data_IF_614053335051
#
_entry.id   IF_614053335051
#
_cell.length_a   1.000
_cell.length_b   1.000
_cell.length_c   1.000
_cell.angle_alpha   90.00
_cell.angle_beta   90.00
_cell.angle_gamma   90.00
#
_symmetry.space_group_name_H-M   'P 1'
#
loop_
_entity.id
_entity.type
_entity.pdbx_description
1 polymer ?
#
# COMPACT_ATOMS: atom_id res chain seq x y z
N UNK A 1 -2.69 35.91 -6.55
CA UNK A 1 -3.13 35.45 -5.14
C UNK A 1 -4.84 37.01 -4.89
N UNK A 2 -5.43 35.72 -4.39
CA UNK A 2 -6.74 35.93 -4.20
C UNK A 2 -7.00 36.95 -2.53
N UNK A 3 -7.68 38.02 -2.98
CA UNK A 3 -7.71 38.83 -1.76
C UNK A 3 -8.85 38.50 -0.76
N UNK A 4 -9.46 37.86 -0.27
CA UNK A 4 -10.74 37.54 0.72
C UNK A 4 -10.85 38.88 1.62
N UNK A 5 -11.17 39.83 1.56
CA UNK A 5 -12.34 40.44 2.85
C UNK A 5 -13.21 40.13 3.57
N UNK A 6 -13.11 40.30 4.70
CA UNK A 6 -14.43 39.30 5.60
C UNK A 6 -15.49 40.29 5.89
N UNK A 7 -16.81 40.82 5.91
CA UNK A 7 -17.49 41.90 5.91
C UNK A 7 -18.17 42.15 6.91
N UNK A 8 -18.12 40.53 7.91
CA UNK A 8 -18.65 40.35 8.99
C UNK A 8 -17.57 40.65 10.37
N UNK A 9 -18.11 41.10 11.40
CA UNK A 9 -17.33 40.74 12.83
C UNK A 9 -17.24 39.93 13.26
N UNK A 10 -15.82 39.31 13.65
CA UNK A 10 -15.93 38.06 14.27
C UNK A 10 -16.31 37.72 14.99
N UNK A 11 -17.04 36.45 15.72
CA UNK A 11 -17.86 35.77 16.51
C UNK A 11 -16.90 35.60 17.63
N UNK A 12 -17.28 36.05 18.56
CA UNK A 12 -16.26 35.83 19.88
C UNK A 12 -16.76 34.15 20.50
N UNK A 13 -15.72 33.39 20.19
CA UNK A 13 -15.98 31.87 20.93
C UNK A 13 -16.92 31.13 19.54
N UNK A 14 -16.14 31.54 18.42
CA UNK A 14 -16.69 30.68 17.58
C UNK A 14 -16.32 29.22 17.20
N UNK A 15 -16.79 28.37 17.37
CA UNK A 15 -16.58 26.66 17.73
C UNK A 15 -16.02 26.37 16.75
N UNK A 16 -16.25 27.16 15.21
CA UNK A 16 -15.76 26.90 13.79
C UNK A 16 -14.14 27.27 13.90
N UNK A 17 -13.79 27.94 14.59
CA UNK A 17 -12.38 28.81 14.44
C UNK A 17 -11.22 27.55 15.36
N UNK A 18 -11.39 26.80 16.62
CA UNK A 18 -11.45 26.10 17.34
C UNK A 18 -11.20 24.28 16.61
N UNK A 19 -11.63 24.43 14.96
CA UNK A 19 -11.81 23.06 15.05
C UNK A 19 -10.92 22.94 13.84
N UNK A 20 -9.47 22.26 14.01
CA UNK A 20 -8.55 22.02 12.94
C UNK A 20 -9.24 21.05 11.94
N UNK A 21 -9.19 20.37 10.88
CA UNK A 21 -9.73 19.51 10.05
C UNK A 21 -8.39 18.81 9.51
N UNK A 22 -7.57 19.46 10.15
CA UNK A 22 -6.08 18.65 9.81
C UNK A 22 -6.10 16.97 10.45
N UNK A 23 -5.54 16.22 9.38
CA UNK A 23 -5.59 14.99 9.74
C UNK A 23 -4.35 14.78 10.96
N UNK A 24 -4.72 14.17 12.39
CA UNK A 24 -3.76 13.78 13.36
C UNK A 24 -2.75 12.69 12.88
N UNK A 25 -1.84 13.17 13.43
CA UNK A 25 -0.17 12.07 12.76
C UNK A 25 -0.77 10.84 13.70
N UNK A 26 -0.62 9.77 12.77
CA UNK A 26 -0.89 8.16 12.88
C UNK A 26 0.27 7.48 13.23
N UNK A 27 0.89 6.47 13.76
CA UNK A 27 2.08 5.38 13.40
C UNK A 27 1.31 4.26 13.26
N UNK A 28 0.06 4.22 13.39
CA UNK A 28 -0.64 2.98 12.69
C UNK A 28 -1.27 3.20 11.11
N UNK A 29 -1.49 4.64 11.03
CA UNK A 29 -1.75 4.62 9.16
C UNK A 29 -0.32 5.14 8.94
N UNK A 30 0.46 5.27 8.93
CA UNK A 30 1.98 5.50 8.47
C UNK A 30 2.18 3.90 8.14
N UNK A 31 2.15 3.00 9.27
CA UNK A 31 2.23 1.22 9.16
C UNK A 31 1.73 0.80 7.63
N UNK A 32 -0.02 0.74 8.10
CA UNK A 32 -0.76 0.56 6.73
C UNK A 32 -0.26 1.21 5.23
N UNK A 33 0.09 2.36 5.19
CA UNK A 33 0.67 3.25 4.53
C UNK A 33 2.09 2.21 3.46
N UNK A 34 2.48 1.94 4.67
CA UNK A 34 3.98 0.79 4.08
C UNK A 34 3.71 -0.50 3.88
N UNK A 35 2.71 -1.37 4.20
CA UNK A 35 2.08 -2.45 3.69
C UNK A 35 1.51 -1.96 2.03
N UNK A 36 0.80 -1.05 2.45
CA UNK A 36 -0.08 -0.82 1.04
C UNK A 36 1.24 -0.82 -0.02
N UNK A 37 2.15 0.10 -0.25
CA UNK A 37 3.17 0.43 -0.86
C UNK A 37 4.20 -0.93 -1.38
N UNK A 38 4.14 -1.87 -0.61
CA UNK A 38 4.34 -3.41 -1.06
C UNK A 38 4.33 -4.08 -1.49
N UNK A 39 2.50 -3.73 -2.16
CA UNK A 39 1.88 -4.31 -2.64
C UNK A 39 0.87 -5.18 -2.04
N UNK A 40 0.49 -5.15 -0.51
CA UNK A 40 -0.65 -5.79 0.18
C UNK A 40 -1.78 -4.95 -0.07
N UNK A 41 -2.38 -5.76 -0.22
CA UNK A 41 -4.08 -5.59 -0.78
C UNK A 41 -5.38 -5.72 0.66
N UNK A 42 -5.72 -4.60 1.40
CA UNK A 42 -6.36 -4.77 2.34
C UNK A 42 -7.51 -5.40 2.11
N UNK A 43 -8.26 -6.43 3.11
CA UNK A 43 -9.40 -6.90 2.88
C UNK A 43 -10.27 -6.09 4.05
N UNK A 44 -11.75 -6.56 4.10
CA UNK A 44 -12.56 -6.06 5.40
C UNK A 44 -12.12 -6.32 6.36
N UNK A 45 -11.53 -7.75 6.41
CA UNK A 45 -11.85 -8.71 7.81
C UNK A 45 -10.26 -8.44 8.72
N UNK A 46 -9.44 -7.78 7.59
CA UNK A 46 -7.97 -7.29 8.04
C UNK A 46 -8.32 -6.09 8.87
N UNK A 47 -9.46 -5.07 8.42
CA UNK A 47 -9.77 -3.85 9.68
C UNK A 47 -10.27 -4.18 10.44
N UNK A 48 -11.75 -5.54 10.33
CA UNK A 48 -12.19 -5.55 11.29
C UNK A 48 -11.34 -6.42 12.38
N UNK A 49 -10.11 -6.91 12.55
CA UNK A 49 -9.48 -7.85 13.06
C UNK A 49 -7.89 -6.93 13.44
N UNK A 50 -7.98 -5.63 12.97
CA UNK A 50 -6.86 -4.81 13.37
C UNK A 50 -5.40 -5.96 13.12
N UNK A 51 -5.18 -6.58 12.06
CA UNK A 51 -4.50 -7.07 11.83
C UNK A 51 -4.52 -8.09 10.47
N UNK A 52 -3.08 -7.80 9.86
CA UNK A 52 -2.73 -8.60 8.32
C UNK A 52 -2.62 -9.84 8.49
N UNK A 53 -2.60 -10.91 6.89
CA UNK A 53 -2.28 -11.75 7.09
C UNK A 53 -1.02 -11.62 6.32
N UNK A 54 0.25 -12.00 7.10
CA UNK A 54 1.70 -11.89 6.33
C UNK A 54 1.93 -13.15 5.47
N UNK A 55 1.54 -14.18 6.02
CA UNK A 55 1.41 -15.69 5.70
C UNK A 55 1.13 -15.91 4.13
N UNK A 56 0.01 -15.48 3.81
CA UNK A 56 -0.02 -15.57 2.59
C UNK A 56 0.12 -14.83 1.76
N UNK A 57 0.62 -13.66 2.21
CA UNK A 57 1.74 -12.77 1.75
C UNK A 57 3.15 -13.22 0.85
N UNK A 58 3.55 -14.27 2.09
CA UNK A 58 4.97 -14.62 2.22
C UNK A 58 4.86 -16.24 0.89
N UNK A 59 3.38 -17.26 0.71
CA UNK A 59 3.12 -18.28 0.08
C UNK A 59 2.98 -17.85 -1.75
N UNK A 60 2.56 -16.26 -1.61
CA UNK A 60 2.46 -15.81 -3.31
C UNK A 60 3.87 -15.46 -3.77
N UNK A 61 4.92 -15.18 -2.80
CA UNK A 61 6.31 -14.50 -3.40
C UNK A 61 6.67 -16.27 -3.12
N UNK A 62 6.91 -16.92 -2.62
CA UNK A 62 7.15 -18.38 -3.02
C UNK A 62 6.65 -19.08 -4.01
N UNK A 63 5.80 -19.07 -4.25
CA UNK A 63 4.78 -19.44 -5.57
C UNK A 63 5.43 -19.00 -6.78
N UNK A 64 5.39 -17.49 -6.98
CA UNK A 64 6.07 -16.63 -7.89
C UNK A 64 7.82 -17.25 -8.04
N UNK A 65 8.54 -17.09 -7.06
CA UNK A 65 9.86 -17.28 -7.19
C UNK A 65 10.08 -18.85 -7.46
N UNK A 66 9.31 -20.14 -7.59
CA UNK A 66 9.40 -21.29 -7.68
C UNK A 66 8.86 -20.96 -9.07
N UNK A 67 8.08 -20.82 -9.61
CA UNK A 67 7.53 -20.64 -11.08
C UNK A 67 8.19 -20.37 -12.21
N UNK A 68 9.37 -18.64 -11.72
CA UNK A 68 10.28 -18.29 -12.40
C UNK A 68 11.29 -18.78 -12.45
N UNK A 69 11.47 -20.03 -11.76
CA UNK A 69 12.82 -20.76 -11.41
C UNK A 69 12.50 -21.96 -12.66
N UNK A 70 11.46 -22.42 -12.79
CA UNK A 70 10.82 -23.83 -13.51
C UNK A 70 11.26 -23.29 -14.87
N UNK A 71 10.52 -22.04 -14.99
CA UNK A 71 10.51 -21.10 -16.25
C UNK A 71 12.26 -20.93 -17.26
N UNK A 72 12.75 -20.75 -16.31
CA UNK A 72 14.53 -20.43 -16.35
C UNK A 72 14.94 -22.10 -16.86
N UNK A 73 14.80 -22.78 -16.04
CA UNK A 73 15.33 -24.61 -16.26
C UNK A 73 15.42 -24.53 -17.88
N UNK A 74 13.72 -24.89 -18.32
CA UNK A 74 13.15 -25.03 -19.29
C UNK A 74 13.72 -24.10 -20.69
N UNK A 75 13.84 -23.35 -20.36
CA UNK A 75 14.27 -22.13 -21.12
C UNK A 75 15.90 -22.59 -21.18
N UNK A 76 16.67 -22.80 -20.59
CA UNK A 76 18.06 -23.29 -20.60
C UNK A 76 18.50 -24.55 -21.34
N UNK A 77 17.18 -25.88 -21.45
CA UNK A 77 17.58 -26.92 -21.46
C UNK A 77 17.18 -26.85 -23.00
N UNK A 78 15.95 -26.47 -23.19
CA UNK A 78 15.71 -25.83 -25.41
C UNK A 78 16.45 -25.11 -25.87
N UNK A 79 17.46 -24.26 -25.31
CA UNK A 79 18.58 -23.20 -26.04
C UNK A 79 19.68 -24.90 -26.44
N UNK A 80 20.05 -25.55 -25.81
CA UNK A 80 21.39 -27.06 -25.86
C UNK A 80 20.52 -27.79 -27.03
N UNK A 81 19.97 -27.60 -27.76
CA UNK A 81 19.87 -28.99 -29.02
C UNK A 81 19.22 -28.70 -30.28
N UNK A 82 20.08 -27.53 -30.87
CA UNK A 82 19.83 -26.57 -31.73
C UNK A 82 21.81 -27.40 -32.63
N UNK A 83 23.00 -27.64 -31.96
CA UNK A 83 24.02 -27.87 -32.37
C UNK A 83 24.43 -29.15 -32.30
N UNK A 84 23.92 -30.08 -32.92
CA UNK A 84 25.06 -31.22 -33.60
C UNK A 84 24.17 -31.73 -34.53
N UNK A 85 24.64 -31.54 -35.59
CA UNK A 85 24.01 -32.09 -37.26
C UNK A 85 25.37 -32.85 -37.71
#
# INVERSE_FOLDING_TARGET
>A
MLKVTCILPPIPHDPEDDVSMEDEHSDELESVKDISKKGYKFKTDDWKNRSVDTLDTLDALIHMTIHMTENVEISQASASIEDDS
#
